data_IF_607742318163
#
_entry.id   IF_607742318163
#
_cell.length_a   1.000
_cell.length_b   1.000
_cell.length_c   1.000
_cell.angle_alpha   90.00
_cell.angle_beta   90.00
_cell.angle_gamma   90.00
#
_symmetry.space_group_name_H-M   'P 1'
#
loop_
_entity.id
_entity.type
_entity.pdbx_description
1 polymer ?
#
# COMPACT_ATOMS: atom_id res chain seq x y z
N UNK A 1 -3.75 -4.94 -18.48
CA UNK A 1 -3.31 -5.42 -17.43
C UNK A 1 -2.65 -4.20 -16.54
N UNK A 2 -2.89 -4.70 -14.90
CA UNK A 2 -2.07 -4.05 -14.34
C UNK A 2 -1.07 -4.63 -13.98
N UNK A 3 0.37 -4.03 -14.34
CA UNK A 3 1.69 -4.75 -14.10
C UNK A 3 2.45 -3.58 -13.27
N UNK A 4 3.60 -4.63 -12.67
CA UNK A 4 4.78 -3.72 -11.97
C UNK A 4 5.21 -2.54 -12.69
N UNK A 5 4.82 -2.49 -14.32
CA UNK A 5 5.50 -1.42 -15.26
C UNK A 5 4.81 -0.56 -14.78
N UNK A 6 2.95 -0.73 -15.08
CA UNK A 6 2.20 -0.29 -14.30
C UNK A 6 2.17 0.83 -13.28
N UNK A 7 2.28 0.26 -12.10
CA UNK A 7 2.23 0.97 -10.96
C UNK A 7 3.25 1.59 -10.41
N UNK A 8 5.01 1.29 -10.75
CA UNK A 8 5.53 2.28 -11.04
C UNK A 8 5.96 3.29 -11.90
N UNK A 9 5.42 3.47 -13.01
CA UNK A 9 4.90 4.81 -13.77
C UNK A 9 4.02 5.31 -13.41
N UNK A 10 3.16 4.93 -12.36
CA UNK A 10 2.17 6.02 -11.81
C UNK A 10 2.61 6.86 -10.57
N UNK A 11 3.70 6.20 -10.42
CA UNK A 11 3.98 7.01 -9.37
C UNK A 11 5.15 8.36 -9.67
N UNK A 12 4.78 9.77 -8.94
CA UNK A 12 5.88 10.86 -9.98
C UNK A 12 6.92 10.63 -10.07
N UNK A 13 7.41 11.37 -11.01
CA UNK A 13 9.01 11.92 -10.73
C UNK A 13 9.08 13.15 -9.81
N UNK A 14 9.73 13.16 -9.12
CA UNK A 14 11.08 12.88 -9.06
C UNK A 14 11.49 11.69 -7.86
N UNK A 15 10.10 11.17 -6.94
CA UNK A 15 10.06 10.76 -5.94
C UNK A 15 9.50 8.83 -6.52
N UNK A 16 9.80 8.76 -7.72
CA UNK A 16 9.65 7.12 -8.03
C UNK A 16 10.95 6.35 -7.25
N UNK A 17 12.04 6.72 -7.43
CA UNK A 17 13.53 6.48 -7.28
C UNK A 17 13.29 5.54 -5.51
N UNK A 18 12.61 6.42 -4.20
CA UNK A 18 11.91 5.60 -3.23
C UNK A 18 11.10 4.69 -3.21
N UNK A 19 11.05 4.08 -4.44
CA UNK A 19 10.08 2.87 -4.17
C UNK A 19 10.78 1.92 -5.12
N UNK A 20 10.83 0.61 -4.52
CA UNK A 20 11.19 -0.36 -5.31
C UNK A 20 9.75 -1.12 -5.13
N UNK A 21 9.26 -1.70 -6.77
CA UNK A 21 7.70 -2.13 -6.76
C UNK A 21 7.93 -3.55 -7.01
N UNK A 22 7.45 -4.74 -6.63
CA UNK A 22 6.88 -5.93 -6.83
C UNK A 22 5.69 -6.09 -7.39
N UNK A 23 5.21 -6.87 -8.28
CA UNK A 23 3.90 -7.01 -8.22
C UNK A 23 3.63 -8.33 -9.33
N UNK A 24 2.48 -9.10 -8.39
CA UNK A 24 1.95 -9.52 -9.84
C UNK A 24 1.00 -8.71 -10.79
N UNK A 25 0.47 -9.78 -11.50
CA UNK A 25 -0.31 -9.65 -12.74
C UNK A 25 -1.99 -9.39 -12.22
N UNK A 26 -2.52 -8.57 -11.91
CA UNK A 26 -3.92 -8.25 -11.75
C UNK A 26 -4.38 -7.51 -13.44
N UNK A 27 -5.93 -8.43 -13.54
CA UNK A 27 -6.86 -7.74 -14.45
C UNK A 27 -6.89 -6.47 -14.53
N UNK A 28 -7.39 -5.99 -15.70
CA UNK A 28 -7.32 -4.28 -15.77
C UNK A 28 -8.78 -3.80 -15.51
N UNK A 29 -9.28 -3.74 -14.57
CA UNK A 29 -10.48 -3.82 -13.95
C UNK A 29 -10.70 -2.49 -13.47
N UNK A 30 -11.87 -1.76 -13.32
CA UNK A 30 -11.94 -0.45 -12.25
C UNK A 30 -11.53 -0.76 -10.94
N UNK A 31 -11.79 -1.93 -10.39
CA UNK A 31 -11.52 -1.78 -8.86
C UNK A 31 -10.64 -2.13 -8.46
N UNK A 32 -9.71 -2.51 -9.54
CA UNK A 32 -7.89 -2.74 -9.02
C UNK A 32 -7.40 -1.39 -9.44
N UNK A 33 -8.23 -0.59 -10.56
CA UNK A 33 -7.17 0.47 -11.31
C UNK A 33 -7.47 1.63 -9.92
N UNK A 34 -8.52 1.77 -9.14
CA UNK A 34 -9.05 2.44 -7.90
C UNK A 34 -8.04 2.12 -6.56
N UNK A 35 -7.43 0.86 -6.81
CA UNK A 35 -6.88 0.27 -5.51
C UNK A 35 -5.22 0.96 -5.57
N UNK A 36 -4.84 0.82 -7.06
CA UNK A 36 -4.17 1.81 -7.67
C UNK A 36 -3.69 3.00 -7.45
N UNK A 37 -4.90 3.75 -7.76
CA UNK A 37 -4.63 5.27 -7.55
C UNK A 37 -4.81 5.43 -6.03
N UNK A 38 -5.83 4.90 -5.34
CA UNK A 38 -5.84 4.88 -3.79
C UNK A 38 -4.19 5.54 -3.37
N UNK A 39 -3.80 4.58 -3.79
CA UNK A 39 -2.17 3.97 -3.64
C UNK A 39 -1.17 4.83 -3.69
N UNK A 40 -1.44 5.93 -5.21
CA UNK A 40 -0.54 6.94 -5.46
C UNK A 40 -1.23 8.59 -4.67
N UNK A 41 -2.33 7.83 -4.15
CA UNK A 41 -2.79 9.42 -3.75
C UNK A 41 -2.32 9.46 -2.39
N UNK A 42 -2.17 8.22 -1.77
CA UNK A 42 -1.33 8.11 -0.25
C UNK A 42 -0.20 8.53 -0.86
N UNK A 43 0.72 8.36 -1.78
CA UNK A 43 2.13 8.57 -2.25
C UNK A 43 2.29 9.76 -2.10
N UNK A 44 1.27 10.82 -2.81
CA UNK A 44 1.49 12.49 -2.72
C UNK A 44 1.13 12.35 -1.75
N UNK A 45 0.45 11.87 -0.71
CA UNK A 45 -0.08 12.79 0.59
C UNK A 45 1.23 12.60 1.27
N UNK A 46 2.13 11.80 1.84
CA UNK A 46 2.91 11.50 2.15
C UNK A 46 4.63 12.01 1.62
N UNK A 47 4.62 12.47 0.48
CA UNK A 47 5.84 12.79 -0.48
C UNK A 47 5.58 14.07 -0.26
N UNK A 48 4.46 14.77 -0.05
CA UNK A 48 4.30 16.63 0.63
C UNK A 48 4.13 17.02 1.51
N UNK A 49 4.39 16.09 3.13
CA UNK A 49 4.40 15.99 4.07
C UNK A 49 5.79 15.47 4.68
N UNK A 50 6.67 14.77 4.33
CA UNK A 50 7.46 13.57 4.64
C UNK A 50 8.48 13.97 3.74
N UNK A 51 9.49 14.44 4.24
CA UNK A 51 11.36 13.75 3.58
C UNK A 51 11.47 12.00 2.96
N UNK A 52 11.01 12.40 1.85
CA UNK A 52 11.65 10.52 1.39
C UNK A 52 13.23 10.46 2.01
N UNK A 53 13.58 9.47 2.58
CA UNK A 53 15.03 9.60 3.12
C UNK A 53 15.54 8.01 2.74
N UNK A 54 14.86 6.99 2.53
CA UNK A 54 15.19 5.86 2.16
C UNK A 54 14.43 4.85 1.23
N UNK A 55 14.55 3.94 0.95
CA UNK A 55 14.09 2.82 -0.14
C UNK A 55 13.20 2.51 0.40
N UNK A 56 11.94 1.79 0.03
CA UNK A 56 10.76 1.41 0.61
C UNK A 56 10.45 0.38 -0.68
N UNK A 57 10.52 -1.04 -0.24
CA UNK A 57 10.07 -1.92 -1.07
C UNK A 57 8.57 -2.54 -0.77
N UNK A 58 7.99 -2.72 -1.80
CA UNK A 58 6.28 -2.73 -1.80
C UNK A 58 6.33 -4.20 -2.60
N UNK A 59 5.53 -4.60 -2.11
CA UNK A 59 4.97 -6.25 -2.54
C UNK A 59 3.43 -6.30 -3.02
N UNK A 60 2.71 -5.86 -4.27
CA UNK A 60 1.40 -5.76 -4.86
C UNK A 60 1.00 -7.01 -5.51
N UNK A 61 0.05 -7.36 -4.12
CA UNK A 61 -0.32 -9.34 -4.48
C UNK A 61 -2.00 -9.64 -4.02
N UNK A 62 -1.80 -10.45 -4.09
CA UNK A 62 -3.83 -10.80 -3.37
C UNK A 62 -3.32 -12.35 -2.45
N UNK A 63 -4.07 -12.42 -1.15
CA UNK A 63 -4.12 -13.37 -0.34
C UNK A 63 -3.32 -14.66 -0.39
N UNK A 64 -3.69 -15.11 -2.00
CA UNK A 64 -2.93 -16.28 -2.26
C UNK A 64 -1.76 -16.14 -3.45
N UNK A 65 -1.09 -16.22 -3.42
CA UNK A 65 -0.17 -16.14 -5.10
C UNK A 65 0.80 -17.47 -4.79
N UNK A 66 1.40 -17.25 -6.57
CA UNK A 66 2.53 -18.08 -6.53
C UNK A 66 3.53 -16.90 -7.40
N UNK A 67 4.44 -16.80 -7.40
CA UNK A 67 5.79 -15.85 -7.71
C UNK A 67 6.56 -16.91 -8.15
N UNK A 68 6.93 -16.60 -9.55
CA UNK A 68 8.35 -16.73 -9.49
C UNK A 68 9.61 -16.25 -9.50
N UNK A 69 10.69 -16.31 -8.82
CA UNK A 69 12.09 -15.40 -8.61
C UNK A 69 13.33 -16.60 -8.91
N UNK A 70 13.50 -15.83 -10.03
CA UNK A 70 14.78 -16.21 -11.02
C UNK A 70 14.62 -18.02 -11.26
N UNK A 71 13.67 -18.47 -11.36
CA UNK A 71 13.32 -19.85 -11.97
C UNK A 71 12.62 -20.87 -10.34
N UNK A 72 12.67 -19.55 -9.18
CA UNK A 72 12.31 -20.63 -7.72
C UNK A 72 10.86 -20.22 -8.03
N UNK A 73 10.07 -21.14 -8.01
CA UNK A 73 8.45 -20.99 -7.47
C UNK A 73 8.34 -20.77 -5.91
N UNK A 74 8.15 -19.91 -5.64
CA UNK A 74 7.77 -19.08 -4.67
C UNK A 74 5.85 -19.47 -4.24
N UNK A 75 5.21 -19.88 -3.18
CA UNK A 75 3.88 -20.08 -3.29
C UNK A 75 3.70 -19.37 -1.59
N UNK A 76 2.65 -18.52 -1.45
CA UNK A 76 2.37 -18.41 -0.16
C UNK A 76 0.91 -18.58 0.78
N UNK A 77 0.36 -18.31 1.22
CA UNK A 77 -1.25 -18.53 2.09
C UNK A 77 -1.25 -17.75 3.43
N UNK A 78 -1.63 -16.50 3.14
CA UNK A 78 -1.78 -15.45 3.80
C UNK A 78 -3.49 -15.99 4.91
N UNK A 79 -3.57 -16.69 5.98
CA UNK A 79 -4.62 -17.32 6.99
C UNK A 79 -5.76 -16.65 7.23
N UNK A 80 -5.44 -15.47 7.43
CA UNK A 80 -6.58 -14.31 7.55
C UNK A 80 -6.52 -13.15 6.44
N UNK A 81 -7.92 -12.32 6.28
CA UNK A 81 -7.77 -11.36 5.64
C UNK A 81 -6.96 -10.09 6.00
N UNK A 82 -6.11 -9.60 5.66
CA UNK A 82 -5.44 -8.61 5.80
C UNK A 82 -5.11 -7.88 4.89
N UNK A 83 -5.02 -6.74 5.08
CA UNK A 83 -4.83 -5.45 3.72
C UNK A 83 -3.56 -5.48 3.63
N UNK A 84 -2.38 -4.86 4.58
CA UNK A 84 -0.98 -5.20 4.36
C UNK A 84 -0.14 -6.26 5.41
N UNK A 85 0.97 -6.43 5.05
CA UNK A 85 2.32 -7.11 5.85
C UNK A 85 3.52 -6.57 6.23
N UNK A 86 4.14 -6.32 7.00
CA UNK A 86 5.83 -5.88 7.19
C UNK A 86 6.12 -7.18 6.95
N UNK A 87 6.49 -7.57 5.77
CA UNK A 87 7.61 -8.61 6.45
C UNK A 87 9.46 -7.87 6.49
N UNK A 88 9.80 -7.72 7.53
CA UNK A 88 11.23 -7.00 7.17
C UNK A 88 11.56 -5.48 6.66
N UNK A 89 11.60 -5.36 5.70
CA UNK A 89 12.02 -4.23 4.70
C UNK A 89 10.98 -4.00 4.04
N UNK A 90 10.02 -5.03 3.82
CA UNK A 90 9.36 -4.97 2.47
C UNK A 90 7.75 -4.98 3.01
N UNK A 91 6.48 -4.09 2.70
CA UNK A 91 5.26 -4.12 2.38
C UNK A 91 4.58 -4.72 1.26
N UNK A 92 3.93 -5.57 2.09
CA UNK A 92 3.04 -6.06 1.24
C UNK A 92 1.59 -5.25 1.23
N UNK A 93 0.99 -5.49 -0.07
CA UNK A 93 -0.02 -4.69 -0.26
C UNK A 93 -1.03 -5.35 -0.54
N UNK A 94 -2.29 -6.32 0.11
CA UNK A 94 -3.30 -7.13 -0.95
C UNK A 94 -4.45 -6.22 -1.59
N UNK A 95 -4.11 -5.84 -2.95
CA UNK A 95 -4.31 -5.39 -3.67
C UNK A 95 -6.12 -6.00 -3.61
N UNK A 96 -6.41 -7.51 -3.67
CA UNK A 96 -7.54 -7.99 -3.75
C UNK A 96 -8.52 -7.39 -2.76
N UNK A 97 -7.97 -7.42 -1.52
CA UNK A 97 -8.65 -7.30 -0.49
C UNK A 97 -9.10 -6.05 -0.23
N UNK A 98 -7.84 -5.00 -0.08
CA UNK A 98 -8.23 -3.50 -0.63
C UNK A 98 -9.33 -2.70 -1.22
N UNK A 99 -9.11 -3.84 -3.08
CA UNK A 99 -9.87 -3.36 -3.39
C UNK A 99 -11.58 -3.25 -3.52
N UNK A 100 -12.05 -4.18 -2.15
CA UNK A 100 -13.15 -4.08 -1.44
C UNK A 100 -13.93 -3.32 -0.59
N UNK A 101 -12.48 -2.01 -0.11
CA UNK A 101 -12.60 -0.93 0.43
C UNK A 101 -13.72 0.18 0.27
N UNK A 102 -13.90 1.34 0.47
CA UNK A 102 -14.30 2.59 -0.27
C UNK A 102 -12.85 3.21 -0.42
N UNK A 103 -12.46 3.85 -1.63
CA UNK A 103 -11.53 4.42 -2.08
C UNK A 103 -10.83 5.23 -0.83
N UNK A 104 -11.25 5.58 0.15
CA UNK A 104 -11.00 6.76 1.07
C UNK A 104 -10.27 5.85 1.95
N UNK A 105 -10.87 5.05 2.27
CA UNK A 105 -10.46 3.61 3.26
C UNK A 105 -8.89 3.00 2.80
N UNK A 106 -8.80 2.90 1.53
CA UNK A 106 -7.86 2.28 0.49
C UNK A 106 -6.78 3.08 0.92
N UNK A 107 -7.12 4.64 1.04
CA UNK A 107 -5.91 5.77 0.40
C UNK A 107 -5.59 5.66 2.27
N UNK A 108 -6.50 5.34 3.08
CA UNK A 108 -5.96 5.65 4.58
C UNK A 108 -4.89 4.06 5.04
N UNK A 109 -5.37 2.99 4.52
CA UNK A 109 -4.49 1.58 4.90
C UNK A 109 -3.01 1.76 4.00
N UNK A 110 -3.32 2.01 2.97
CA UNK A 110 -1.86 2.66 2.17
C UNK A 110 -0.45 3.89 2.98
N UNK A 111 -1.97 4.68 3.02
CA UNK A 111 -0.73 5.56 4.22
C UNK A 111 -0.43 5.46 5.22
N UNK A 112 -1.41 4.37 5.91
CA UNK A 112 -0.63 4.09 7.31
C UNK A 112 0.78 3.47 6.90
N UNK A 113 0.79 2.14 6.25
CA UNK A 113 2.38 1.96 5.93
C UNK A 113 3.00 3.03 5.15
N UNK A 114 3.07 3.85 4.57
CA UNK A 114 3.93 4.17 4.31
C UNK A 114 4.49 5.54 5.72
N UNK A 115 3.45 5.88 6.47
CA UNK A 115 3.88 6.47 8.01
C UNK A 115 4.85 5.83 8.40
N UNK A 116 4.30 4.13 8.64
CA UNK A 116 5.32 3.23 9.30
C UNK A 116 6.53 3.44 8.81
N UNK A 117 6.75 3.56 7.41
CA UNK A 117 7.73 3.40 6.51
C UNK A 117 8.47 4.63 6.78
N UNK A 118 8.24 5.91 6.16
CA UNK A 118 9.48 6.64 6.46
C UNK A 118 9.01 7.53 7.33
N UNK A 119 8.10 7.65 8.18
CA UNK A 119 8.24 8.10 9.43
C UNK A 119 9.07 7.88 10.59
N UNK A 120 8.77 6.26 10.40
CA UNK A 120 9.37 5.26 11.34
C UNK A 120 8.68 5.21 12.97
N UNK A 121 7.10 5.56 12.48
CA UNK A 121 6.29 5.62 13.35
C UNK A 121 6.00 4.39 14.03
N UNK A 122 6.29 3.88 15.29
CA UNK A 122 6.29 2.00 15.48
C UNK A 122 4.73 2.22 16.97
N UNK A 123 4.36 3.30 16.68
CA UNK A 123 2.94 3.29 18.02
C UNK A 123 1.84 3.47 17.26
N UNK A 124 0.92 2.43 16.77
CA UNK A 124 -0.27 2.38 16.25
C UNK A 124 -1.28 3.59 16.72
N UNK A 125 -1.15 3.63 17.96
CA UNK A 125 -2.14 5.06 18.16
C UNK A 125 -1.54 5.97 17.44
N UNK A 126 0.24 6.62 17.45
CA UNK A 126 0.44 7.30 16.66
C UNK A 126 0.41 7.78 15.61
N UNK A 127 0.49 6.37 14.46
CA UNK A 127 0.51 6.30 13.15
C UNK A 127 -1.16 6.56 12.88
N UNK A 128 -2.06 6.18 13.62
CA UNK A 128 -3.21 6.79 13.19
C UNK A 128 -3.57 8.11 13.51
N UNK A 129 -3.20 8.88 14.43
CA UNK A 129 -3.12 10.07 14.14
C UNK A 129 -2.48 10.66 13.48
N UNK A 130 -1.55 10.53 12.86
CA UNK A 130 -0.33 11.07 11.95
C UNK A 130 -1.77 11.09 10.63
N UNK A 131 -2.25 9.71 10.52
CA UNK A 131 -2.91 9.31 8.81
C UNK A 131 -4.21 10.36 8.82
N UNK A 132 -4.66 10.33 10.40
CA UNK A 132 -6.21 11.32 10.11
C UNK A 132 -5.81 12.66 10.37
N UNK A 133 -4.26 12.86 10.28
CA UNK A 133 -4.18 14.61 10.22
C UNK A 133 -3.45 14.54 9.00
N UNK A 134 -2.64 13.77 8.26
CA UNK A 134 -2.34 13.77 7.10
C UNK A 134 -3.88 13.98 5.83
N UNK A 135 -5.14 12.93 5.88
CA UNK A 135 -6.13 12.73 5.17
C UNK A 135 -7.13 12.63 5.94
N UNK A 136 -7.29 14.37 6.16
CA UNK A 136 -8.63 13.83 7.21
C UNK A 136 -10.15 13.26 6.53
N UNK A 137 -10.24 12.95 5.35
CA UNK A 137 -10.87 12.31 4.80
C UNK A 137 -11.31 10.55 5.61
N UNK A 138 -10.62 10.31 6.35
CA UNK A 138 -10.61 9.10 6.88
C UNK A 138 -11.01 9.17 8.69
N UNK A 139 -11.21 8.35 9.15
CA UNK A 139 -11.02 7.89 10.71
C UNK A 139 -10.66 6.74 10.82
N UNK A 140 -10.07 6.16 12.02
CA UNK A 140 -9.59 5.46 12.42
C UNK A 140 -10.76 4.20 12.81
N UNK A 141 -10.88 3.03 13.29
CA UNK A 141 -11.80 2.24 13.34
C UNK A 141 -11.33 1.03 14.36
N UNK A 142 -11.12 0.84 15.68
CA UNK A 142 -10.59 -0.95 15.90
C UNK A 142 -11.07 -1.93 15.59
N UNK A 143 -12.20 -1.69 15.03
CA UNK A 143 -12.72 -3.17 14.35
C UNK A 143 -12.46 -3.30 12.24
N UNK A 144 -12.44 -1.86 12.08
CA UNK A 144 -12.43 -1.76 10.27
C UNK A 144 -10.98 -1.21 9.89
N UNK A 145 -10.27 -0.89 10.37
CA UNK A 145 -9.47 -0.18 10.71
C UNK A 145 -9.74 1.14 9.83
N UNK A 146 -8.88 2.46 8.43
CA UNK A 146 -9.53 3.45 8.71
C UNK A 146 -10.61 2.91 7.58
N UNK A 147 -11.76 3.67 7.86
CA UNK A 147 -12.83 4.55 7.82
C UNK A 147 -13.27 5.89 7.14
N UNK A 148 -14.18 5.68 6.19
CA UNK A 148 -14.62 7.03 5.22
C UNK A 148 -15.04 7.56 6.92
N UNK A 149 -14.89 9.08 6.89
CA UNK A 149 -15.58 10.30 7.71
C UNK A 149 -17.34 10.31 7.36
#
# INVERSE_FOLDING_TARGET
MIDRNTIINSIPYPIRSFFEIESMEFEDNEQYQTAIKAFITAVDIISSHCHLNKKVALFFGARQMQIDIDGISFSYHIPQPVLHLHIRNFIYLNVVESSTLSYESQVGAYLEELVHAFMNARNEELTHKIVELLYPCVKHSAEYGFVRR
#
